data_IF_036367592041
#
_entry.id   IF_036367592041
#
_cell.length_a   1.000
_cell.length_b   1.000
_cell.length_c   1.000
_cell.angle_alpha   90.00
_cell.angle_beta   90.00
_cell.angle_gamma   90.00
#
_symmetry.space_group_name_H-M   'P 1'
#
loop_
_entity.id
_entity.type
_entity.pdbx_description
1 polymer ?
2 non-polymer ?
3 non-polymer ?
4 water ?
#
# COMPACT_ATOMS: atom_id res chain seq x y z
N UNK A 5 -7.05 -16.92 -13.31
CA UNK A 5 -8.31 -16.43 -13.96
C UNK A 5 -8.07 -15.17 -14.80
N UNK A 6 -9.05 -14.83 -15.63
CA UNK A 6 -8.91 -13.74 -16.58
C UNK A 6 -9.46 -12.41 -16.06
N UNK A 7 -10.53 -12.48 -15.27
CA UNK A 7 -11.26 -11.29 -14.83
C UNK A 7 -10.83 -10.67 -13.51
N UNK A 8 -11.58 -9.66 -13.10
CA UNK A 8 -11.34 -8.97 -11.83
C UNK A 8 -11.30 -9.93 -10.63
N UNK A 9 -10.13 -10.09 -9.98
CA UNK A 9 -10.02 -11.05 -8.88
C UNK A 9 -10.90 -10.77 -7.66
N UNK A 10 -11.33 -9.51 -7.51
CA UNK A 10 -12.17 -9.09 -6.36
C UNK A 10 -13.64 -9.47 -6.55
N UNK A 11 -14.05 -9.63 -7.80
CA UNK A 11 -15.46 -9.87 -8.16
C UNK A 11 -16.11 -11.06 -7.43
N UNK A 12 -17.23 -10.80 -6.78
CA UNK A 12 -18.02 -11.85 -6.12
C UNK A 12 -17.49 -12.29 -4.76
N UNK A 13 -16.49 -11.59 -4.24
CA UNK A 13 -15.92 -11.93 -2.95
C UNK A 13 -16.30 -10.94 -1.88
N UNK A 14 -16.55 -11.44 -0.66
CA UNK A 14 -16.61 -10.59 0.51
C UNK A 14 -15.19 -10.28 0.92
N UNK A 15 -14.94 -9.06 1.34
CA UNK A 15 -13.58 -8.68 1.68
C UNK A 15 -13.41 -8.82 3.17
N UNK A 16 -12.45 -9.65 3.57
CA UNK A 16 -12.17 -9.91 4.97
C UNK A 16 -11.77 -8.64 5.69
N UNK A 17 -12.42 -8.38 6.83
CA UNK A 17 -12.15 -7.16 7.59
C UNK A 17 -11.07 -7.43 8.61
N UNK A 18 -9.99 -6.67 8.49
CA UNK A 18 -8.82 -6.80 9.35
C UNK A 18 -9.22 -6.71 10.84
N UNK A 19 -8.96 -7.77 11.63
CA UNK A 19 -9.20 -7.67 13.08
C UNK A 19 -8.19 -6.75 13.76
N UNK A 20 -6.98 -6.68 13.21
CA UNK A 20 -5.92 -5.83 13.73
C UNK A 20 -6.41 -4.37 13.69
N UNK A 21 -6.90 -3.96 12.51
CA UNK A 21 -7.38 -2.60 12.31
C UNK A 21 -8.68 -2.34 13.09
N UNK A 22 -9.56 -3.33 13.15
CA UNK A 22 -10.80 -3.20 13.91
C UNK A 22 -10.50 -2.87 15.38
N UNK A 23 -9.57 -3.61 15.98
CA UNK A 23 -9.16 -3.38 17.36
C UNK A 23 -8.56 -1.99 17.59
N UNK A 24 -7.71 -1.53 16.65
CA UNK A 24 -7.18 -0.14 16.71
C UNK A 24 -8.30 0.92 16.64
N UNK A 25 -9.26 0.70 15.74
CA UNK A 25 -10.40 1.62 15.58
C UNK A 25 -11.29 1.61 16.81
N UNK A 26 -11.60 0.42 17.32
CA UNK A 26 -12.37 0.26 18.55
C UNK A 26 -11.78 1.06 19.72
N UNK A 27 -10.49 0.86 20.00
CA UNK A 27 -9.80 1.63 21.03
C UNK A 27 -9.74 3.14 20.71
N UNK A 28 -9.55 3.48 19.44
CA UNK A 28 -9.54 4.88 19.02
C UNK A 28 -10.89 5.55 19.24
N UNK A 29 -11.96 4.86 18.86
CA UNK A 29 -13.31 5.37 19.08
C UNK A 29 -13.57 5.61 20.57
N UNK A 30 -13.10 4.69 21.41
CA UNK A 30 -13.29 4.78 22.86
C UNK A 30 -12.71 6.09 23.43
N UNK A 31 -11.64 6.60 22.82
CA UNK A 31 -10.94 7.80 23.30
C UNK A 31 -11.52 9.11 22.75
N UNK A 32 -12.41 9.00 21.77
CA UNK A 32 -13.04 10.19 21.15
C UNK A 32 -14.26 10.57 21.98
N UNK A 33 -14.24 11.78 22.54
CA UNK A 33 -15.35 12.23 23.40
C UNK A 33 -16.61 12.68 22.65
N UNK A 34 -16.43 13.25 21.45
CA UNK A 34 -17.55 13.71 20.63
C UNK A 34 -18.38 12.53 20.13
N UNK A 35 -19.64 12.41 20.60
CA UNK A 35 -20.43 11.21 20.30
C UNK A 35 -20.70 11.05 18.80
N UNK A 36 -20.74 12.17 18.07
CA UNK A 36 -20.94 12.12 16.63
C UNK A 36 -19.69 11.54 15.94
N UNK A 37 -18.52 12.09 16.28
CA UNK A 37 -17.24 11.59 15.78
C UNK A 37 -16.92 10.18 16.26
N UNK A 38 -17.39 9.84 17.46
CA UNK A 38 -17.21 8.48 17.99
C UNK A 38 -17.92 7.48 17.06
N UNK A 39 -19.18 7.78 16.76
CA UNK A 39 -20.04 6.93 15.94
C UNK A 39 -19.51 6.80 14.51
N UNK A 40 -18.95 7.88 13.99
CA UNK A 40 -18.34 7.86 12.67
C UNK A 40 -17.05 7.05 12.69
N UNK A 41 -16.29 7.16 13.78
CA UNK A 41 -15.05 6.39 13.94
C UNK A 41 -15.33 4.89 13.85
N UNK A 42 -16.41 4.45 14.51
CA UNK A 42 -16.79 3.03 14.52
C UNK A 42 -17.20 2.45 13.15
N UNK A 43 -17.72 3.29 12.26
CA UNK A 43 -18.03 2.87 10.88
C UNK A 43 -16.76 2.40 10.14
N UNK A 44 -15.63 3.02 10.47
CA UNK A 44 -14.35 2.74 9.81
C UNK A 44 -13.92 1.27 9.92
N UNK A 45 -14.26 0.61 11.04
CA UNK A 45 -13.85 -0.80 11.19
C UNK A 45 -14.61 -1.74 10.24
N UNK A 46 -15.67 -1.25 9.62
CA UNK A 46 -16.40 -2.00 8.59
C UNK A 46 -15.89 -1.73 7.17
N UNK A 47 -14.86 -0.89 7.06
CA UNK A 47 -14.29 -0.57 5.74
C UNK A 47 -13.04 -1.41 5.52
N UNK A 48 -13.01 -2.21 4.43
CA UNK A 48 -11.88 -3.11 4.19
C UNK A 48 -10.55 -2.37 4.00
N UNK A 49 -9.53 -2.84 4.71
CA UNK A 49 -8.16 -2.37 4.55
C UNK A 49 -7.22 -3.54 4.26
N UNK A 50 -6.01 -3.23 3.80
CA UNK A 50 -4.96 -4.23 3.60
C UNK A 50 -4.16 -4.46 4.88
N UNK A 51 -3.77 -5.72 5.09
CA UNK A 51 -3.00 -6.15 6.27
C UNK A 51 -1.51 -6.25 5.94
N UNK A 52 -0.70 -5.46 6.62
CA UNK A 52 0.70 -5.31 6.30
C UNK A 52 1.52 -6.31 7.08
N UNK A 53 2.42 -6.98 6.38
CA UNK A 53 3.39 -7.86 7.03
C UNK A 53 4.75 -7.20 6.88
N UNK A 54 4.96 -6.21 7.76
CA UNK A 54 6.13 -5.33 7.74
C UNK A 54 7.27 -5.89 8.59
N UNK A 55 6.99 -6.92 9.39
CA UNK A 55 7.98 -7.62 10.21
C UNK A 55 7.71 -9.13 10.18
N UNK A 56 8.79 -9.92 10.21
CA UNK A 56 8.70 -11.36 10.03
C UNK A 56 8.06 -12.03 11.26
N UNK A 57 8.15 -11.39 12.41
CA UNK A 57 7.38 -11.83 13.58
C UNK A 57 5.86 -11.80 13.35
N UNK A 58 5.39 -11.09 12.31
CA UNK A 58 3.96 -11.10 11.97
C UNK A 58 3.52 -12.27 11.08
N UNK A 59 4.46 -13.05 10.55
CA UNK A 59 4.06 -14.11 9.61
C UNK A 59 3.07 -15.13 10.24
N UNK A 60 3.28 -15.54 11.50
CA UNK A 60 2.31 -16.48 12.09
C UNK A 60 0.89 -15.91 12.16
N UNK A 61 0.78 -14.58 12.24
CA UNK A 61 -0.53 -13.91 12.25
C UNK A 61 -1.30 -14.11 10.96
N UNK A 62 -0.58 -14.19 9.83
CA UNK A 62 -1.25 -14.51 8.57
C UNK A 62 -2.03 -15.81 8.68
N UNK A 63 -1.40 -16.83 9.26
CA UNK A 63 -2.09 -18.10 9.50
C UNK A 63 -3.40 -17.89 10.25
N UNK A 64 -3.34 -17.06 11.29
CA UNK A 64 -4.49 -16.75 12.13
C UNK A 64 -5.60 -16.03 11.33
N UNK A 65 -5.23 -15.06 10.49
CA UNK A 65 -6.23 -14.35 9.67
C UNK A 65 -6.89 -15.27 8.64
N UNK A 66 -6.08 -16.16 8.06
CA UNK A 66 -6.55 -17.06 7.01
C UNK A 66 -7.44 -18.14 7.61
N UNK A 67 -7.08 -18.62 8.81
CA UNK A 67 -7.93 -19.55 9.56
C UNK A 67 -9.27 -18.89 9.85
N UNK A 68 -9.22 -17.65 10.31
CA UNK A 68 -10.41 -16.86 10.65
C UNK A 68 -11.30 -16.67 9.41
N UNK A 69 -10.68 -16.28 8.30
CA UNK A 69 -11.37 -16.10 7.04
C UNK A 69 -11.92 -17.42 6.54
N UNK A 70 -11.14 -18.49 6.67
CA UNK A 70 -11.64 -19.83 6.31
C UNK A 70 -12.90 -20.23 7.13
N UNK A 71 -12.86 -19.98 8.42
CA UNK A 71 -14.00 -20.27 9.32
C UNK A 71 -15.25 -19.47 8.96
N UNK A 72 -15.07 -18.18 8.64
CA UNK A 72 -16.18 -17.32 8.20
C UNK A 72 -16.79 -17.86 6.91
N UNK A 73 -15.90 -18.21 5.97
CA UNK A 73 -16.28 -18.82 4.70
C UNK A 73 -17.07 -20.11 4.91
N UNK A 74 -16.56 -20.99 5.78
CA UNK A 74 -17.22 -22.28 6.01
C UNK A 74 -18.54 -22.14 6.77
N UNK A 75 -18.60 -21.17 7.69
CA UNK A 75 -19.82 -20.89 8.45
C UNK A 75 -20.93 -20.32 7.55
N UNK A 76 -20.58 -19.34 6.73
CA UNK A 76 -21.55 -18.56 5.95
C UNK A 76 -21.74 -19.06 4.52
N UNK A 77 -20.77 -19.82 4.01
CA UNK A 77 -20.77 -20.24 2.60
C UNK A 77 -20.46 -19.11 1.63
N UNK A 78 -20.02 -17.97 2.17
CA UNK A 78 -19.67 -16.82 1.35
C UNK A 78 -18.16 -16.73 1.21
N UNK A 79 -17.68 -16.81 -0.04
CA UNK A 79 -16.25 -16.76 -0.36
C UNK A 79 -15.59 -15.50 0.21
N UNK A 80 -14.44 -15.69 0.86
CA UNK A 80 -13.68 -14.62 1.51
C UNK A 80 -12.40 -14.28 0.72
N UNK A 81 -12.04 -12.99 0.72
CA UNK A 81 -10.81 -12.53 0.11
C UNK A 81 -10.02 -11.72 1.15
N UNK A 82 -8.76 -12.13 1.37
CA UNK A 82 -7.87 -11.51 2.36
C UNK A 82 -6.84 -10.64 1.64
N UNK A 83 -6.69 -9.40 2.11
CA UNK A 83 -5.85 -8.39 1.50
C UNK A 83 -4.60 -8.17 2.36
N UNK A 84 -3.43 -8.39 1.76
CA UNK A 84 -2.17 -8.34 2.49
C UNK A 84 -1.11 -7.48 1.79
N UNK A 85 -0.12 -7.02 2.54
CA UNK A 85 1.00 -6.29 1.95
C UNK A 85 2.29 -7.00 2.28
N UNK A 86 3.12 -7.23 1.26
CA UNK A 86 4.46 -7.80 1.46
C UNK A 86 5.37 -6.58 1.55
N UNK A 87 6.01 -6.38 2.69
CA UNK A 87 6.78 -5.16 2.92
C UNK A 87 7.91 -5.40 3.92
N UNK A 88 8.99 -6.01 3.43
CA UNK A 88 10.12 -6.31 4.31
C UNK A 88 11.45 -6.56 3.62
N UNK A 89 11.62 -5.96 2.44
CA UNK A 89 12.88 -6.11 1.68
C UNK A 89 14.10 -5.72 2.52
N UNK A 90 15.26 -6.36 2.28
CA UNK A 90 16.45 -5.84 3.00
C UNK A 90 16.77 -4.41 2.57
N UNK A 91 17.29 -3.60 3.49
CA UNK A 91 17.51 -2.16 3.26
C UNK A 91 16.24 -1.48 2.70
N UNK A 92 15.12 -1.79 3.35
CA UNK A 92 13.82 -1.24 2.99
C UNK A 92 13.81 0.30 3.01
N UNK A 93 12.90 0.90 2.24
CA UNK A 93 12.63 2.34 2.32
C UNK A 93 13.92 3.14 2.16
N UNK A 94 14.64 2.86 1.08
CA UNK A 94 16.06 3.22 0.98
C UNK A 94 16.33 4.71 0.79
N UNK A 95 15.30 5.48 0.41
CA UNK A 95 15.42 6.92 0.24
C UNK A 95 14.98 7.66 1.50
N UNK A 96 14.58 6.92 2.52
CA UNK A 96 14.03 7.51 3.73
C UNK A 96 14.54 6.85 5.00
N UNK A 97 14.33 7.51 6.13
CA UNK A 97 14.69 6.98 7.45
C UNK A 97 13.48 6.35 8.16
N UNK A 98 12.28 6.87 7.86
CA UNK A 98 11.09 6.62 8.66
C UNK A 98 10.69 5.14 8.82
N UNK A 99 10.76 4.39 7.72
CA UNK A 99 10.36 2.98 7.70
C UNK A 99 11.52 2.02 7.43
N UNK A 100 12.68 2.30 8.01
CA UNK A 100 13.91 1.52 7.78
C UNK A 100 13.72 -0.01 7.68
N UNK A 101 13.30 -0.69 8.73
CA UNK A 101 13.10 -2.13 8.57
C UNK A 101 14.21 -3.00 9.13
N UNK A 102 13.88 -4.27 9.36
CA UNK A 102 14.68 -5.14 10.22
C UNK A 102 15.81 -5.89 9.52
N UNK A 103 15.74 -6.03 8.21
CA UNK A 103 16.79 -6.74 7.48
C UNK A 103 17.79 -5.79 6.83
N UNK A 104 19.07 -6.11 6.99
CA UNK A 104 20.17 -5.37 6.37
C UNK A 104 20.93 -6.27 5.42
N UNK A 105 21.26 -5.73 4.25
CA UNK A 105 22.12 -6.44 3.31
C UNK A 105 23.52 -6.65 3.87
N UNK A 106 23.92 -5.76 4.78
CA UNK A 106 25.18 -5.91 5.49
C UNK A 106 25.15 -7.10 6.47
N UNK A 107 23.96 -7.61 6.77
CA UNK A 107 23.83 -8.68 7.75
C UNK A 107 22.91 -9.83 7.29
N UNK A 108 23.23 -10.41 6.13
CA UNK A 108 22.50 -11.57 5.60
C UNK A 108 21.05 -11.28 5.21
N UNK A 109 20.77 -10.01 4.90
CA UNK A 109 19.41 -9.53 4.62
C UNK A 109 18.67 -10.25 3.51
N UNK A 110 19.40 -10.68 2.48
CA UNK A 110 18.77 -11.30 1.33
C UNK A 110 18.17 -12.66 1.68
N UNK A 111 18.96 -13.52 2.34
CA UNK A 111 18.49 -14.84 2.75
C UNK A 111 17.35 -14.73 3.77
N UNK A 112 17.50 -13.83 4.74
CA UNK A 112 16.46 -13.57 5.72
C UNK A 112 15.16 -13.12 5.04
N UNK A 113 15.27 -12.39 3.93
CA UNK A 113 14.06 -11.98 3.21
C UNK A 113 13.37 -13.17 2.53
N UNK A 114 14.15 -14.07 1.94
CA UNK A 114 13.58 -15.27 1.30
C UNK A 114 12.86 -16.12 2.33
N UNK A 115 13.47 -16.24 3.52
CA UNK A 115 12.86 -16.95 4.63
C UNK A 115 11.54 -16.30 5.05
N UNK A 116 11.53 -14.97 5.12
CA UNK A 116 10.30 -14.22 5.45
C UNK A 116 9.19 -14.59 4.45
N UNK A 117 9.54 -14.59 3.16
CA UNK A 117 8.59 -14.98 2.12
C UNK A 117 8.15 -16.44 2.27
N UNK A 118 9.10 -17.31 2.60
CA UNK A 118 8.85 -18.73 2.85
C UNK A 118 7.88 -18.95 4.00
N UNK A 119 8.03 -18.16 5.06
CA UNK A 119 7.10 -18.22 6.19
C UNK A 119 5.70 -17.76 5.75
N UNK A 120 5.61 -16.65 5.01
CA UNK A 120 4.33 -16.23 4.42
C UNK A 120 3.71 -17.38 3.61
N UNK A 121 4.52 -18.01 2.78
CA UNK A 121 4.06 -19.13 1.94
C UNK A 121 3.60 -20.34 2.76
N UNK A 122 4.26 -20.62 3.88
CA UNK A 122 3.92 -21.78 4.71
C UNK A 122 2.56 -21.60 5.40
N UNK A 123 2.18 -20.35 5.63
CA UNK A 123 0.87 -20.05 6.21
C UNK A 123 -0.21 -20.17 5.15
N UNK A 124 0.03 -19.61 3.98
CA UNK A 124 -0.91 -19.68 2.87
C UNK A 124 -1.19 -21.14 2.45
N UNK A 125 -0.17 -22.00 2.56
CA UNK A 125 -0.32 -23.41 2.19
C UNK A 125 -1.31 -24.13 3.09
N UNK A 126 -1.40 -23.70 4.35
CA UNK A 126 -2.29 -24.35 5.32
C UNK A 126 -3.76 -23.97 5.11
N UNK A 127 -4.01 -22.88 4.37
CA UNK A 127 -5.36 -22.40 4.15
C UNK A 127 -5.61 -22.05 2.69
N UNK A 128 -5.70 -23.08 1.83
CA UNK A 128 -5.78 -22.87 0.38
C UNK A 128 -7.16 -22.44 -0.14
N UNK A 129 -8.16 -22.39 0.74
CA UNK A 129 -9.55 -22.21 0.28
C UNK A 129 -10.00 -20.76 0.27
N UNK A 130 -9.10 -19.87 0.62
CA UNK A 130 -9.39 -18.44 0.70
C UNK A 130 -8.57 -17.68 -0.37
N UNK A 131 -9.21 -16.75 -1.07
CA UNK A 131 -8.50 -15.93 -2.06
C UNK A 131 -7.66 -14.88 -1.35
N UNK A 132 -6.46 -14.63 -1.87
CA UNK A 132 -5.57 -13.60 -1.33
C UNK A 132 -5.12 -12.65 -2.42
N UNK A 133 -5.21 -11.36 -2.13
CA UNK A 133 -4.65 -10.29 -2.94
C UNK A 133 -3.50 -9.64 -2.17
N UNK A 134 -2.33 -9.63 -2.79
CA UNK A 134 -1.14 -9.10 -2.15
C UNK A 134 -0.63 -7.89 -2.92
N UNK A 135 -0.27 -6.83 -2.18
CA UNK A 135 0.50 -5.74 -2.75
C UNK A 135 1.97 -6.05 -2.45
N UNK A 136 2.80 -5.98 -3.49
CA UNK A 136 4.21 -6.37 -3.36
C UNK A 136 5.12 -5.16 -3.19
N UNK A 137 5.65 -5.04 -1.97
CA UNK A 137 6.77 -4.14 -1.65
C UNK A 137 6.64 -2.68 -2.08
N UNK A 138 5.74 -1.91 -1.41
CA UNK A 138 5.60 -0.49 -1.68
C UNK A 138 6.94 0.22 -1.69
N UNK A 139 7.05 1.19 -2.60
CA UNK A 139 8.23 2.06 -2.79
C UNK A 139 9.43 1.42 -3.45
N UNK A 140 9.57 0.11 -3.35
CA UNK A 140 10.80 -0.56 -3.79
C UNK A 140 11.22 -0.19 -5.21
N UNK A 141 10.43 -0.64 -6.19
CA UNK A 141 10.71 -0.36 -7.61
C UNK A 141 10.67 1.13 -8.01
N UNK A 142 9.80 1.92 -7.37
CA UNK A 142 9.79 3.36 -7.60
C UNK A 142 11.14 4.03 -7.25
N UNK A 143 11.75 3.59 -6.15
CA UNK A 143 13.10 4.04 -5.78
C UNK A 143 14.17 3.61 -6.78
N UNK A 144 13.98 2.43 -7.36
CA UNK A 144 14.93 1.92 -8.34
C UNK A 144 14.96 2.76 -9.60
N UNK A 145 13.81 3.35 -9.95
CA UNK A 145 13.70 4.25 -11.11
C UNK A 145 14.31 5.63 -10.82
N UNK A 146 14.08 6.13 -9.61
CA UNK A 146 14.26 7.54 -9.35
C UNK A 146 15.43 7.93 -8.46
N UNK A 147 15.89 6.99 -7.62
CA UNK A 147 16.83 7.32 -6.54
C UNK A 147 18.16 6.57 -6.48
N UNK A 148 18.69 6.17 -7.64
CA UNK A 148 20.00 5.51 -7.69
C UNK A 148 21.16 6.44 -7.27
N UNK A 149 20.88 7.73 -7.12
CA UNK A 149 21.82 8.67 -6.49
C UNK A 149 21.95 8.47 -4.97
N UNK A 150 21.01 7.75 -4.38
CA UNK A 150 21.00 7.50 -2.95
C UNK A 150 21.77 6.21 -2.69
N UNK A 151 22.83 6.31 -1.88
CA UNK A 151 23.74 5.18 -1.67
C UNK A 151 23.02 3.89 -1.25
N UNK A 152 22.17 3.97 -0.24
CA UNK A 152 21.37 2.82 0.21
C UNK A 152 20.56 2.19 -0.94
N UNK A 153 19.92 3.01 -1.77
CA UNK A 153 19.15 2.51 -2.91
C UNK A 153 20.02 1.85 -3.96
N UNK A 154 21.11 2.51 -4.32
CA UNK A 154 22.07 1.96 -5.28
C UNK A 154 22.61 0.60 -4.84
N UNK A 155 22.99 0.49 -3.57
CA UNK A 155 23.43 -0.78 -3.00
C UNK A 155 22.36 -1.86 -2.95
N UNK A 156 21.09 -1.42 -2.86
CA UNK A 156 19.97 -2.34 -2.73
C UNK A 156 19.40 -2.85 -4.05
N UNK A 157 19.85 -2.30 -5.17
CA UNK A 157 19.19 -2.56 -6.47
C UNK A 157 19.01 -4.04 -6.83
N UNK A 158 20.07 -4.84 -6.75
CA UNK A 158 19.99 -6.26 -7.08
C UNK A 158 19.05 -7.03 -6.13
N UNK A 159 19.14 -6.68 -4.85
CA UNK A 159 18.37 -7.35 -3.81
C UNK A 159 16.86 -7.04 -3.93
N UNK A 160 16.53 -5.78 -4.25
CA UNK A 160 15.13 -5.39 -4.47
C UNK A 160 14.50 -6.22 -5.60
N UNK A 161 15.19 -6.27 -6.74
CA UNK A 161 14.69 -7.02 -7.90
C UNK A 161 14.61 -8.51 -7.59
N UNK A 162 15.70 -9.08 -7.10
CA UNK A 162 15.73 -10.47 -6.68
C UNK A 162 14.58 -10.78 -5.70
N UNK A 163 14.40 -9.91 -4.71
CA UNK A 163 13.42 -10.12 -3.64
C UNK A 163 11.99 -10.07 -4.14
N UNK A 164 11.69 -9.07 -4.97
CA UNK A 164 10.36 -8.92 -5.56
C UNK A 164 10.05 -10.11 -6.49
N UNK A 165 11.03 -10.54 -7.29
CA UNK A 165 10.82 -11.69 -8.18
C UNK A 165 10.56 -12.98 -7.38
N UNK A 166 11.32 -13.19 -6.32
CA UNK A 166 11.13 -14.35 -5.44
C UNK A 166 9.71 -14.37 -4.87
N UNK A 167 9.32 -13.24 -4.27
CA UNK A 167 7.98 -13.12 -3.68
C UNK A 167 6.90 -13.44 -4.71
N UNK A 168 7.03 -12.88 -5.91
CA UNK A 168 6.06 -13.06 -6.98
C UNK A 168 5.98 -14.51 -7.42
N UNK A 169 7.15 -15.16 -7.58
CA UNK A 169 7.20 -16.57 -8.00
C UNK A 169 6.61 -17.49 -6.93
N UNK A 170 6.88 -17.16 -5.68
CA UNK A 170 6.39 -17.97 -4.57
C UNK A 170 4.89 -17.78 -4.34
N UNK A 171 4.41 -16.54 -4.46
CA UNK A 171 2.96 -16.29 -4.25
C UNK A 171 2.14 -16.77 -5.44
N UNK A 172 2.63 -16.55 -6.67
CA UNK A 172 1.95 -17.02 -7.88
C UNK A 172 1.79 -18.53 -7.94
N UNK A 173 2.76 -19.26 -7.39
CA UNK A 173 2.68 -20.73 -7.32
C UNK A 173 1.63 -21.16 -6.30
N UNK A 174 1.22 -20.25 -5.42
CA UNK A 174 0.19 -20.54 -4.44
C UNK A 174 -1.19 -19.96 -4.81
N UNK A 175 -1.28 -19.36 -5.99
CA UNK A 175 -2.56 -18.86 -6.50
C UNK A 175 -2.96 -17.53 -5.92
N UNK A 176 -1.98 -16.82 -5.35
CA UNK A 176 -2.17 -15.50 -4.78
C UNK A 176 -2.12 -14.46 -5.90
N UNK A 177 -3.08 -13.53 -5.87
CA UNK A 177 -3.12 -12.46 -6.86
C UNK A 177 -2.25 -11.31 -6.39
N UNK A 178 -1.25 -10.97 -7.21
CA UNK A 178 -0.31 -9.89 -6.86
C UNK A 178 -0.51 -8.63 -7.66
N UNK A 179 -0.35 -7.50 -6.99
CA UNK A 179 -0.24 -6.20 -7.61
C UNK A 179 1.05 -5.62 -7.11
N UNK A 180 1.98 -5.38 -8.03
CA UNK A 180 3.31 -4.86 -7.71
C UNK A 180 3.20 -3.36 -7.48
N UNK A 181 3.83 -2.87 -6.42
CA UNK A 181 3.77 -1.44 -6.15
C UNK A 181 4.39 -0.62 -7.26
N UNK A 182 3.72 0.47 -7.62
CA UNK A 182 4.15 1.27 -8.74
C UNK A 182 4.20 2.78 -8.44
N UNK A 183 4.56 3.15 -7.21
CA UNK A 183 4.59 4.57 -6.81
C UNK A 183 3.23 5.26 -6.95
N UNK A 184 3.25 6.48 -7.45
CA UNK A 184 2.03 7.30 -7.62
C UNK A 184 2.26 8.34 -8.69
N UNK A 185 1.19 9.10 -9.02
CA UNK A 185 1.25 10.11 -10.07
C UNK A 185 2.39 11.11 -9.89
N UNK A 186 2.60 11.57 -8.65
CA UNK A 186 3.67 12.55 -8.36
C UNK A 186 5.04 11.94 -8.16
N UNK A 187 5.17 10.64 -8.41
CA UNK A 187 6.47 9.98 -8.31
C UNK A 187 6.89 9.49 -9.70
N UNK A 188 6.14 8.52 -10.22
CA UNK A 188 6.47 7.91 -11.53
C UNK A 188 5.62 8.45 -12.68
N UNK A 189 4.70 9.36 -12.37
CA UNK A 189 3.84 10.02 -13.38
C UNK A 189 4.53 11.05 -14.24
N UNK A 190 5.62 11.62 -13.71
CA UNK A 190 6.45 12.58 -14.44
C UNK A 190 7.00 11.94 -15.71
N UNK A 191 7.03 12.69 -16.81
CA UNK A 191 7.60 12.23 -18.06
C UNK A 191 9.05 11.72 -17.93
N UNK A 192 9.83 12.36 -17.05
CA UNK A 192 11.16 11.84 -16.72
C UNK A 192 11.14 10.34 -16.35
N UNK A 193 10.05 9.88 -15.72
CA UNK A 193 10.03 8.56 -15.08
C UNK A 193 9.11 7.50 -15.70
N UNK A 194 8.16 7.91 -16.52
CA UNK A 194 7.18 6.99 -17.10
C UNK A 194 7.79 5.83 -17.87
N UNK A 195 8.48 6.14 -18.98
CA UNK A 195 9.07 5.10 -19.83
C UNK A 195 10.00 4.17 -19.04
N UNK A 196 10.93 4.74 -18.23
CA UNK A 196 11.79 3.85 -17.43
C UNK A 196 10.99 2.96 -16.48
N UNK A 197 9.90 3.49 -15.91
CA UNK A 197 9.06 2.66 -15.04
C UNK A 197 8.45 1.52 -15.83
N UNK A 198 7.81 1.86 -16.95
CA UNK A 198 7.18 0.84 -17.81
C UNK A 198 8.16 -0.28 -18.11
N UNK A 199 9.40 0.08 -18.45
CA UNK A 199 10.43 -0.92 -18.77
C UNK A 199 10.73 -1.82 -17.59
N UNK A 200 10.88 -1.23 -16.41
CA UNK A 200 11.19 -1.98 -15.20
C UNK A 200 10.07 -2.93 -14.80
N UNK A 201 8.83 -2.47 -14.86
CA UNK A 201 7.69 -3.33 -14.49
C UNK A 201 7.58 -4.51 -15.43
N UNK A 202 7.81 -4.25 -16.72
CA UNK A 202 7.76 -5.30 -17.75
C UNK A 202 8.83 -6.38 -17.48
N UNK A 203 10.02 -5.93 -17.08
CA UNK A 203 11.17 -6.81 -16.76
C UNK A 203 10.88 -7.72 -15.55
N UNK A 204 10.38 -7.12 -14.47
CA UNK A 204 9.96 -7.87 -13.29
C UNK A 204 8.87 -8.92 -13.63
N UNK A 205 7.83 -8.50 -14.33
CA UNK A 205 6.80 -9.40 -14.84
C UNK A 205 7.42 -10.58 -15.60
N UNK A 206 8.34 -10.29 -16.52
CA UNK A 206 9.01 -11.31 -17.31
C UNK A 206 9.79 -12.28 -16.44
N UNK A 207 10.72 -11.75 -15.65
CA UNK A 207 11.58 -12.55 -14.76
C UNK A 207 10.81 -13.33 -13.70
N UNK A 208 9.60 -12.84 -13.37
CA UNK A 208 8.69 -13.54 -12.46
C UNK A 208 7.84 -14.60 -13.17
N UNK A 209 8.09 -14.79 -14.47
CA UNK A 209 7.44 -15.89 -15.20
C UNK A 209 6.13 -15.53 -15.87
N UNK A 210 5.74 -14.25 -15.84
CA UNK A 210 4.51 -13.79 -16.50
C UNK A 210 3.24 -14.50 -16.03
N UNK A 211 3.21 -14.91 -14.77
CA UNK A 211 2.01 -15.58 -14.22
C UNK A 211 0.78 -14.69 -14.31
N UNK A 212 -0.33 -15.29 -14.75
CA UNK A 212 -1.63 -14.63 -14.72
C UNK A 212 -2.05 -14.15 -13.32
N UNK A 213 -1.47 -14.77 -12.29
CA UNK A 213 -1.68 -14.31 -10.91
C UNK A 213 -1.03 -12.96 -10.61
N UNK A 214 -0.05 -12.58 -11.43
CA UNK A 214 0.55 -11.25 -11.34
C UNK A 214 -0.37 -10.31 -12.11
N UNK A 215 -1.39 -9.82 -11.42
CA UNK A 215 -2.51 -9.16 -12.08
C UNK A 215 -2.15 -7.76 -12.58
N UNK A 216 -1.25 -7.09 -11.89
CA UNK A 216 -0.82 -5.77 -12.32
C UNK A 216 -0.12 -4.98 -11.25
N UNK A 217 -0.54 -3.73 -11.10
CA UNK A 217 0.17 -2.78 -10.25
C UNK A 217 -0.72 -2.08 -9.23
N UNK A 218 -0.09 -1.55 -8.19
CA UNK A 218 -0.79 -0.79 -7.16
C UNK A 218 -0.22 0.63 -7.14
N UNK A 219 -1.09 1.63 -6.98
CA UNK A 219 -0.64 3.02 -7.00
C UNK A 219 -1.13 3.76 -5.76
N UNK A 220 -0.41 4.81 -5.38
CA UNK A 220 -0.86 5.73 -4.33
C UNK A 220 -0.81 5.12 -2.94
N UNK A 221 -0.09 4.01 -2.78
CA UNK A 221 0.09 3.36 -1.48
C UNK A 221 0.70 4.34 -0.47
N UNK A 222 0.01 4.50 0.66
CA UNK A 222 0.38 5.45 1.74
C UNK A 222 0.48 6.90 1.28
N UNK A 223 -0.14 7.22 0.16
CA UNK A 223 -0.11 8.59 -0.32
C UNK A 223 -1.51 9.18 -0.35
N UNK A 224 -1.66 10.34 -0.97
CA UNK A 224 -2.84 11.19 -0.76
C UNK A 224 -3.43 11.74 -2.05
N UNK A 225 -2.94 11.28 -3.20
CA UNK A 225 -3.42 11.81 -4.49
C UNK A 225 -4.91 11.53 -4.72
N UNK A 226 -5.54 12.40 -5.51
CA UNK A 226 -6.90 12.16 -5.96
C UNK A 226 -6.87 11.04 -7.01
N UNK A 227 -7.96 10.28 -7.07
CA UNK A 227 -8.14 9.34 -8.16
C UNK A 227 -8.38 10.12 -9.45
N UNK A 228 -9.39 10.97 -9.42
CA UNK A 228 -9.72 11.85 -10.53
C UNK A 228 -10.05 13.22 -9.94
N UNK A 229 -9.16 14.17 -10.17
CA UNK A 229 -9.22 15.45 -9.50
C UNK A 229 -10.30 16.31 -10.10
N UNK A 230 -11.26 16.72 -9.27
CA UNK A 230 -12.30 17.66 -9.69
C UNK A 230 -11.65 19.03 -9.96
N UNK A 231 -10.89 19.53 -8.98
CA UNK A 231 -10.01 20.70 -9.18
C UNK A 231 -8.54 20.25 -9.10
N UNK A 232 -7.72 20.75 -10.01
CA UNK A 232 -6.29 20.45 -9.95
C UNK A 232 -5.63 20.99 -8.68
N UNK A 233 -4.91 20.12 -7.98
CA UNK A 233 -4.11 20.49 -6.79
C UNK A 233 -2.89 21.30 -7.26
N UNK A 234 -2.75 22.56 -6.75
CA UNK A 234 -1.65 23.45 -7.13
C UNK A 234 -0.28 22.79 -7.03
N UNK A 235 -0.15 21.83 -6.13
CA UNK A 235 1.12 21.17 -5.89
C UNK A 235 1.57 20.25 -7.05
N UNK A 236 0.64 19.94 -7.95
CA UNK A 236 0.90 19.03 -9.06
C UNK A 236 1.40 19.75 -10.33
N UNK A 237 1.62 21.07 -10.24
CA UNK A 237 1.95 21.84 -11.45
C UNK A 237 3.19 21.33 -12.17
N UNK A 238 3.11 21.30 -13.50
CA UNK A 238 4.18 20.79 -14.33
C UNK A 238 4.01 19.33 -14.71
N UNK A 239 3.16 18.61 -13.98
CA UNK A 239 2.94 17.20 -14.25
C UNK A 239 1.55 17.03 -14.85
N UNK A 240 1.52 16.70 -16.14
CA UNK A 240 0.24 16.47 -16.83
C UNK A 240 -0.60 15.38 -16.16
N UNK A 241 0.06 14.43 -15.51
CA UNK A 241 -0.64 13.36 -14.80
C UNK A 241 -0.80 13.72 -13.34
N UNK A 242 -1.74 14.64 -13.10
CA UNK A 242 -1.93 15.25 -11.79
C UNK A 242 -2.92 14.53 -10.88
N UNK A 243 -3.45 13.41 -11.35
CA UNK A 243 -4.19 12.47 -10.47
C UNK A 243 -3.84 11.02 -10.86
N UNK A 244 -4.34 10.06 -10.08
CA UNK A 244 -3.95 8.66 -10.26
C UNK A 244 -4.50 8.08 -11.56
N UNK A 245 -5.73 8.49 -11.92
CA UNK A 245 -6.35 8.09 -13.19
C UNK A 245 -5.55 8.48 -14.43
N UNK A 246 -5.04 9.71 -14.44
CA UNK A 246 -4.22 10.21 -15.55
C UNK A 246 -2.90 9.47 -15.63
N UNK A 247 -2.29 9.28 -14.47
CA UNK A 247 -1.07 8.50 -14.33
C UNK A 247 -1.26 7.13 -14.94
N UNK A 248 -2.33 6.45 -14.54
CA UNK A 248 -2.60 5.07 -14.99
C UNK A 248 -2.89 5.04 -16.50
N UNK A 249 -3.68 5.99 -16.99
CA UNK A 249 -3.99 6.11 -18.41
C UNK A 249 -2.78 6.46 -19.29
N UNK A 250 -1.78 7.13 -18.71
CA UNK A 250 -0.51 7.36 -19.40
C UNK A 250 0.38 6.10 -19.32
N UNK A 251 0.38 5.45 -18.16
CA UNK A 251 1.24 4.25 -17.97
C UNK A 251 0.73 2.99 -18.70
N UNK A 252 -0.55 2.66 -18.56
CA UNK A 252 -1.10 1.42 -19.11
C UNK A 252 -0.72 1.12 -20.58
N UNK A 253 -0.90 2.09 -21.51
CA UNK A 253 -0.54 1.83 -22.91
C UNK A 253 0.96 1.55 -23.10
N UNK A 254 1.80 2.31 -22.41
CA UNK A 254 3.24 2.15 -22.47
C UNK A 254 3.63 0.74 -22.07
N UNK A 255 3.09 0.33 -20.93
CA UNK A 255 3.40 -0.97 -20.35
C UNK A 255 2.91 -2.09 -21.28
N UNK A 256 1.75 -1.90 -21.88
CA UNK A 256 1.18 -2.80 -22.88
C UNK A 256 2.17 -3.02 -24.04
N UNK A 257 2.65 -1.91 -24.62
CA UNK A 257 3.64 -1.99 -25.69
C UNK A 257 4.93 -2.66 -25.25
N UNK A 258 5.26 -2.51 -23.96
CA UNK A 258 6.41 -3.18 -23.33
C UNK A 258 6.14 -4.64 -22.95
N UNK A 259 4.96 -5.14 -23.27
CA UNK A 259 4.67 -6.58 -23.13
C UNK A 259 3.85 -7.02 -21.93
N UNK A 260 3.20 -6.08 -21.27
CA UNK A 260 2.37 -6.45 -20.12
C UNK A 260 1.05 -5.70 -20.13
N UNK A 261 -0.05 -6.41 -20.35
CA UNK A 261 -1.38 -5.83 -20.20
C UNK A 261 -1.78 -5.89 -18.71
N UNK A 262 -1.40 -4.85 -17.97
CA UNK A 262 -1.51 -4.84 -16.52
C UNK A 262 -2.81 -4.19 -16.07
N UNK A 263 -3.38 -4.70 -14.98
CA UNK A 263 -4.52 -4.06 -14.34
C UNK A 263 -4.07 -3.34 -13.06
N UNK A 264 -4.92 -2.50 -12.50
CA UNK A 264 -4.48 -1.61 -11.42
C UNK A 264 -5.42 -1.60 -10.20
N UNK A 265 -4.86 -1.43 -9.01
CA UNK A 265 -5.64 -1.05 -7.82
C UNK A 265 -5.07 0.27 -7.25
N UNK A 266 -5.96 1.11 -6.71
CA UNK A 266 -5.59 2.46 -6.25
C UNK A 266 -5.96 2.68 -4.79
N UNK A 267 -4.96 3.03 -3.99
CA UNK A 267 -5.19 3.43 -2.61
C UNK A 267 -5.89 4.79 -2.62
N UNK A 268 -6.99 4.88 -1.88
CA UNK A 268 -7.67 6.18 -1.66
C UNK A 268 -7.94 6.40 -0.16
N UNK A 269 -7.29 5.60 0.68
CA UNK A 269 -7.50 5.64 2.13
C UNK A 269 -7.33 6.98 2.81
N UNK A 270 -6.38 7.78 2.36
CA UNK A 270 -6.17 9.11 2.95
C UNK A 270 -6.25 10.21 1.91
N UNK A 271 -7.20 10.06 0.97
CA UNK A 271 -7.31 10.95 -0.19
C UNK A 271 -8.50 11.89 -0.14
N UNK A 272 -9.24 11.88 0.96
CA UNK A 272 -10.44 12.69 1.08
C UNK A 272 -10.23 14.20 1.02
N UNK A 273 -9.05 14.65 1.43
CA UNK A 273 -8.75 16.09 1.42
C UNK A 273 -7.59 16.35 0.49
N UNK A 274 -7.85 17.16 -0.55
CA UNK A 274 -6.83 17.57 -1.51
C UNK A 274 -6.28 18.94 -1.11
N UNK A 275 -5.23 19.40 -1.80
CA UNK A 275 -4.62 20.73 -1.56
C UNK A 275 -4.07 20.95 -0.14
N UNK A 276 -3.44 19.93 0.44
CA UNK A 276 -2.93 19.96 1.83
C UNK A 276 -1.39 19.88 1.95
N UNK A 277 -0.71 19.84 0.81
CA UNK A 277 0.74 19.69 0.77
C UNK A 277 1.42 20.94 0.20
N UNK A 278 2.52 21.35 0.84
CA UNK A 278 3.35 22.44 0.33
C UNK A 278 4.14 22.00 -0.90
N UNK A 279 4.66 20.77 -0.84
CA UNK A 279 5.27 20.10 -1.99
C UNK A 279 4.69 18.70 -2.17
N UNK A 280 4.67 18.26 -3.44
CA UNK A 280 4.06 16.98 -3.79
C UNK A 280 4.83 15.83 -3.15
N UNK A 281 6.16 15.99 -3.04
CA UNK A 281 7.03 14.97 -2.42
C UNK A 281 6.97 14.85 -0.90
N UNK A 282 6.04 15.57 -0.27
CA UNK A 282 5.80 15.52 1.18
C UNK A 282 4.79 14.42 1.48
N UNK A 283 5.20 13.40 2.23
CA UNK A 283 4.42 12.16 2.35
C UNK A 283 4.14 11.75 3.79
N UNK A 284 4.81 12.40 4.73
CA UNK A 284 4.84 11.89 6.10
C UNK A 284 3.81 12.57 6.97
N UNK A 285 2.81 11.78 7.37
CA UNK A 285 1.74 12.26 8.25
C UNK A 285 1.23 13.63 7.80
N UNK A 286 0.87 13.77 6.54
CA UNK A 286 0.49 15.10 6.04
C UNK A 286 -0.74 15.60 6.79
N UNK A 287 -0.63 16.82 7.33
CA UNK A 287 -1.66 17.40 8.17
C UNK A 287 -3.02 17.66 7.51
N UNK A 288 -4.07 17.21 8.21
CA UNK A 288 -5.44 17.51 7.82
C UNK A 288 -5.99 16.60 6.75
N UNK A 289 -5.32 15.46 6.53
CA UNK A 289 -5.84 14.44 5.63
C UNK A 289 -7.17 13.90 6.13
N UNK A 290 -7.96 13.38 5.19
CA UNK A 290 -9.22 12.74 5.55
C UNK A 290 -9.35 11.41 4.84
N UNK A 291 -10.08 10.50 5.46
CA UNK A 291 -10.49 9.28 4.77
C UNK A 291 -11.13 9.62 3.41
N UNK A 292 -10.74 8.91 2.37
CA UNK A 292 -11.20 9.23 1.01
C UNK A 292 -12.23 8.26 0.47
N UNK A 293 -12.33 8.23 -0.86
CA UNK A 293 -13.22 7.34 -1.59
C UNK A 293 -13.17 5.91 -1.05
N UNK A 294 -14.34 5.33 -0.79
CA UNK A 294 -14.43 4.00 -0.18
C UNK A 294 -14.01 2.92 -1.18
N UNK A 295 -13.48 1.80 -0.66
CA UNK A 295 -13.18 0.63 -1.48
C UNK A 295 -14.39 0.25 -2.32
N UNK A 296 -14.15 -0.02 -3.60
CA UNK A 296 -15.21 -0.33 -4.53
C UNK A 296 -14.63 -0.92 -5.80
N UNK A 297 -15.48 -1.67 -6.50
CA UNK A 297 -15.18 -2.21 -7.82
C UNK A 297 -15.79 -1.34 -8.93
N UNK A 298 -16.54 -0.30 -8.56
CA UNK A 298 -17.10 0.64 -9.55
C UNK A 298 -16.08 1.71 -9.88
N UNK A 299 -15.12 1.37 -10.73
CA UNK A 299 -13.99 2.26 -10.99
C UNK A 299 -14.21 3.06 -12.27
N UNK A 300 -13.48 4.18 -12.44
CA UNK A 300 -13.69 5.02 -13.62
C UNK A 300 -13.07 4.46 -14.90
N UNK A 301 -12.40 3.32 -14.82
CA UNK A 301 -11.68 2.77 -15.97
C UNK A 301 -11.55 1.25 -15.89
N UNK A 302 -11.56 0.65 -17.08
CA UNK A 302 -11.43 -0.78 -17.22
C UNK A 302 -10.04 -1.31 -16.83
N UNK A 303 -9.05 -0.43 -16.84
CA UNK A 303 -7.70 -0.77 -16.39
C UNK A 303 -7.65 -0.95 -14.87
N UNK A 304 -8.63 -0.38 -14.16
CA UNK A 304 -8.63 -0.38 -12.69
C UNK A 304 -9.58 -1.41 -12.08
N UNK A 305 -9.02 -2.46 -11.48
CA UNK A 305 -9.79 -3.52 -10.86
C UNK A 305 -10.60 -3.02 -9.64
N UNK A 306 -9.97 -2.17 -8.82
CA UNK A 306 -10.57 -1.76 -7.55
C UNK A 306 -9.94 -0.50 -7.01
N UNK A 307 -10.77 0.29 -6.33
CA UNK A 307 -10.29 1.29 -5.40
C UNK A 307 -10.21 0.60 -4.04
N UNK A 308 -9.11 0.83 -3.33
CA UNK A 308 -8.84 0.11 -2.08
C UNK A 308 -8.28 1.06 -1.03
N UNK A 309 -8.23 0.58 0.22
CA UNK A 309 -7.54 1.29 1.29
C UNK A 309 -6.37 0.41 1.69
N UNK A 310 -5.18 0.69 1.15
CA UNK A 310 -4.02 -0.15 1.36
C UNK A 310 -3.28 0.24 2.64
N UNK A 311 -2.82 1.48 2.71
CA UNK A 311 -2.34 2.05 3.97
C UNK A 311 -3.50 2.27 4.94
N UNK A 312 -3.43 1.66 6.14
CA UNK A 312 -4.55 1.82 7.07
C UNK A 312 -4.46 3.17 7.80
N UNK A 313 -5.41 4.06 7.53
CA UNK A 313 -5.36 5.42 8.05
C UNK A 313 -5.43 5.44 9.56
N UNK A 314 -4.51 6.17 10.19
CA UNK A 314 -4.39 6.16 11.66
C UNK A 314 -3.05 5.60 12.15
N UNK A 315 -2.46 4.70 11.37
CA UNK A 315 -1.09 4.23 11.64
C UNK A 315 -0.08 5.21 11.05
N UNK A 316 0.93 5.58 11.84
CA UNK A 316 1.81 6.69 11.49
C UNK A 316 2.72 6.32 10.33
N UNK A 317 3.22 7.33 9.62
CA UNK A 317 4.18 7.15 8.52
C UNK A 317 5.62 7.26 8.99
N UNK A 318 5.81 7.81 10.19
CA UNK A 318 7.15 8.02 10.73
C UNK A 318 7.15 8.94 11.93
N UNK A 319 8.17 8.81 12.78
CA UNK A 319 8.29 9.64 13.97
C UNK A 319 8.77 11.06 13.64
N UNK A 320 8.21 12.05 14.34
CA UNK A 320 8.60 13.45 14.18
C UNK A 320 9.66 13.84 15.22
N UNK A 321 10.01 12.87 16.05
CA UNK A 321 10.99 13.08 17.12
C UNK A 321 12.39 13.14 16.51
N UNK A 322 12.97 14.33 16.51
CA UNK A 322 14.28 14.60 15.89
C UNK A 322 15.42 13.80 16.55
N UNK A 323 15.16 13.29 17.76
CA UNK A 323 16.13 12.48 18.53
C UNK A 323 16.11 10.99 18.16
N UNK A 324 15.01 10.53 17.56
CA UNK A 324 14.82 9.10 17.26
C UNK A 324 15.67 8.61 16.09
N UNK A 325 16.20 7.38 16.18
CA UNK A 325 17.00 6.79 15.09
C UNK A 325 16.33 6.85 13.71
N UNK A 326 15.00 6.66 13.66
CA UNK A 326 14.27 6.64 12.39
C UNK A 326 13.70 8.00 11.97
N UNK A 327 14.16 9.08 12.58
CA UNK A 327 13.67 10.40 12.22
C UNK A 327 14.07 10.77 10.79
N UNK A 328 13.07 11.12 10.00
CA UNK A 328 13.25 11.57 8.64
C UNK A 328 12.73 13.00 8.58
N UNK A 329 13.45 13.89 7.89
CA UNK A 329 13.10 15.31 7.92
C UNK A 329 11.75 15.62 7.24
N UNK A 330 11.26 14.71 6.41
CA UNK A 330 9.94 14.87 5.80
C UNK A 330 8.86 14.85 6.87
N UNK A 331 9.13 14.14 7.95
CA UNK A 331 8.20 14.01 9.07
C UNK A 331 8.20 15.23 10.00
N UNK A 332 9.17 16.11 9.78
CA UNK A 332 9.26 17.37 10.53
C UNK A 332 8.78 18.60 9.75
N UNK A 333 8.30 18.40 8.53
CA UNK A 333 7.88 19.52 7.66
C UNK A 333 6.70 20.28 8.25
N UNK A 334 6.57 21.55 7.86
CA UNK A 334 5.51 22.42 8.40
C UNK A 334 4.09 21.88 8.14
N UNK A 335 3.95 21.04 7.12
CA UNK A 335 2.65 20.45 6.77
C UNK A 335 2.48 18.98 7.19
N UNK A 336 3.36 18.51 8.10
CA UNK A 336 3.20 17.21 8.75
C UNK A 336 2.50 17.39 10.10
N UNK A 337 1.69 16.42 10.47
CA UNK A 337 1.05 16.39 11.79
C UNK A 337 2.08 15.93 12.84
N UNK A 338 2.32 16.79 13.82
CA UNK A 338 3.34 16.56 14.85
C UNK A 338 2.73 16.87 16.23
N UNK A 339 3.14 16.15 17.30
CA UNK A 339 4.18 15.11 17.28
C UNK A 339 3.63 13.76 16.82
N UNK A 340 4.41 13.05 16.01
CA UNK A 340 3.96 11.78 15.44
C UNK A 340 4.79 10.65 16.00
N UNK A 341 4.17 9.48 16.26
CA UNK A 341 4.93 8.33 16.78
C UNK A 341 5.60 7.55 15.66
N UNK A 342 6.25 6.43 16.01
CA UNK A 342 6.95 5.57 15.05
C UNK A 342 6.04 5.05 13.93
N UNK A 343 6.62 4.91 12.73
CA UNK A 343 5.91 4.36 11.58
C UNK A 343 5.22 3.06 11.98
N UNK A 344 3.96 2.90 11.56
CA UNK A 344 3.18 1.69 11.81
C UNK A 344 2.46 1.61 13.14
N UNK A 345 2.72 2.57 14.02
CA UNK A 345 2.06 2.58 15.34
C UNK A 345 0.87 3.56 15.31
N UNK A 346 -0.05 3.40 16.26
CA UNK A 346 -1.26 4.21 16.27
C UNK A 346 -1.02 5.68 16.56
N UNK A 347 -1.70 6.54 15.80
CA UNK A 347 -1.53 7.98 15.83
C UNK A 347 -2.92 8.62 16.00
N UNK A 348 -3.34 8.75 17.26
CA UNK A 348 -4.74 9.08 17.60
C UNK A 348 -5.23 10.40 17.01
N UNK A 349 -4.52 11.49 17.28
CA UNK A 349 -4.81 12.82 16.72
C UNK A 349 -5.07 12.71 15.22
N UNK A 350 -4.18 11.99 14.54
CA UNK A 350 -4.24 11.88 13.08
C UNK A 350 -5.49 11.15 12.62
N UNK A 351 -5.82 10.06 13.32
CA UNK A 351 -7.01 9.28 13.02
C UNK A 351 -8.26 10.12 13.21
N UNK A 352 -8.30 10.85 14.32
CA UNK A 352 -9.43 11.73 14.63
C UNK A 352 -9.66 12.72 13.49
N UNK A 353 -8.60 13.28 12.92
CA UNK A 353 -8.74 14.17 11.75
C UNK A 353 -9.24 13.48 10.48
N UNK A 354 -8.77 12.25 10.25
CA UNK A 354 -9.20 11.46 9.10
C UNK A 354 -10.72 11.25 9.09
N UNK A 355 -11.26 10.92 10.25
CA UNK A 355 -12.70 10.74 10.46
C UNK A 355 -13.46 12.05 10.22
N UNK A 356 -13.07 13.09 10.96
CA UNK A 356 -13.70 14.41 10.89
C UNK A 356 -13.66 14.97 9.47
N UNK A 357 -12.54 14.73 8.80
CA UNK A 357 -12.27 15.31 7.49
C UNK A 357 -12.66 14.40 6.33
N UNK A 358 -13.25 13.25 6.63
CA UNK A 358 -13.59 12.24 5.62
C UNK A 358 -14.44 12.79 4.49
N UNK A 359 -14.09 12.41 3.26
CA UNK A 359 -14.82 12.84 2.08
C UNK A 359 -14.81 11.71 1.04
N UNK A 360 -15.99 11.06 0.81
CA UNK A 360 -17.29 11.41 1.38
C UNK A 360 -17.37 11.24 2.89
N UNK A 361 -18.25 12.03 3.57
CA UNK A 361 -18.33 11.92 5.03
C UNK A 361 -18.75 10.52 5.48
N UNK A 362 -18.28 10.12 6.65
CA UNK A 362 -18.71 8.88 7.27
C UNK A 362 -20.07 9.10 7.91
N UNK A 363 -20.95 8.10 7.82
CA UNK A 363 -22.25 8.15 8.49
C UNK A 363 -22.08 7.58 9.90
N UNK A 364 -22.99 7.96 10.80
CA UNK A 364 -23.01 7.46 12.19
C UNK A 364 -22.53 6.01 12.34
#
# INVERSE_FOLDING_TARGET
TPVPSTGNPFEGYDIYLSPYYAEEVEAAAAMIDDPVLKAKALKVKEIPTFIWFDVVRKTPDLGRYLADATAIQQRTGRKQLVQIVVYDLPDRDCAAAASNGEFSLADGGMEKYKDYVDRLASEIRKYPDVRIVAVIEPDSLANMVTNMNVAKCRGAEAAYKEGVIYALRQLSALGVYSYVDAGHAGWLGWNANLAPSARLFAQIYKDAGRSAFIRGLATNVSNYNALSATTRDPVTQGNDNYDELRFINALAPLLRNEGWDAKFIVDQGRSGVQNIRQEWGNWCNVYGAGFGMRPTLNTPSSAIDAIVWIKPGGEADGTSDTSAPRYDTHCGKSDSHKPAPEAGTWFQEYFVNLVKNANPPLAAALEHHHHHH
#
